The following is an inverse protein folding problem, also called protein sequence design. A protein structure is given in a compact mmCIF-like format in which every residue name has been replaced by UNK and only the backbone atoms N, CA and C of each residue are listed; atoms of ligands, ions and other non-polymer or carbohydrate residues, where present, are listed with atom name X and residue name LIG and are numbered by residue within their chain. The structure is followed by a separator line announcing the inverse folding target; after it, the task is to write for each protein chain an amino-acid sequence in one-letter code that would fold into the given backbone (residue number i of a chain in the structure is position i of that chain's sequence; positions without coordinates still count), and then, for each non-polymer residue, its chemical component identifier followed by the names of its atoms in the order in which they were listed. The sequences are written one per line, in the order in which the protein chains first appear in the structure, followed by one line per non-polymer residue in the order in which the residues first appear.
data_IF_747646521965
#
_entry.id   IF_747646521965
#
_cell.length_a   1.000
_cell.length_b   1.000
_cell.length_c   1.000
_cell.angle_alpha   90.00
_cell.angle_beta   90.00
_cell.angle_gamma   90.00
#
_symmetry.space_group_name_H-M   'P 1'
#
loop_
_entity.id
_entity.type
_entity.pdbx_description
1 polymer ?
#
# COMPACT_ATOMS: atom_id res chain seq x y z
N UNK A 1 4.80 19.67 1.61
CA UNK A 1 3.14 18.81 1.76
C UNK A 1 2.63 19.08 3.18
N UNK A 2 2.05 19.62 3.65
CA UNK A 2 1.78 19.37 5.02
C UNK A 2 1.70 18.08 5.05
N UNK A 3 1.59 17.49 6.37
CA UNK A 3 1.26 16.15 7.06
C UNK A 3 -0.31 15.95 7.01
N UNK A 4 -1.11 17.02 7.24
CA UNK A 4 -2.71 16.16 7.07
C UNK A 4 -2.66 16.01 5.38
N UNK A 5 -2.52 16.86 4.21
CA UNK A 5 -2.05 15.68 3.12
C UNK A 5 -1.84 14.72 3.37
N UNK A 6 -0.38 14.24 3.55
CA UNK A 6 0.06 12.68 3.84
C UNK A 6 -0.88 12.25 3.91
N UNK A 7 -1.56 12.71 5.28
CA UNK A 7 -2.33 11.63 5.90
C UNK A 7 -3.85 11.17 5.32
N UNK A 8 -3.92 12.28 4.55
CA UNK A 8 -5.42 12.18 3.76
C UNK A 8 -4.75 10.96 3.10
N UNK A 9 -4.13 11.08 2.28
CA UNK A 9 -3.39 10.23 0.95
C UNK A 9 -3.33 8.46 1.55
N UNK A 10 -2.44 8.33 2.74
CA UNK A 10 -2.65 7.35 3.10
C UNK A 10 -4.11 6.94 3.65
N UNK A 11 -5.00 7.82 4.11
CA UNK A 11 -6.02 7.00 4.57
C UNK A 11 -7.03 6.85 3.81
N UNK A 12 -7.00 7.75 2.45
CA UNK A 12 -7.59 7.56 1.13
C UNK A 12 -7.02 5.91 0.50
N UNK A 13 -5.71 5.69 0.55
CA UNK A 13 -5.31 4.49 0.23
C UNK A 13 -5.38 3.01 0.90
N UNK A 14 -5.96 3.26 2.35
CA UNK A 14 -6.29 2.42 3.04
C UNK A 14 -7.69 2.09 3.27
N UNK A 15 -8.51 3.20 2.65
CA UNK A 15 -9.70 3.38 2.84
C UNK A 15 -10.40 1.98 2.10
N UNK A 16 -10.32 1.09 1.44
CA UNK A 16 -11.05 -0.08 0.67
C UNK A 16 -10.78 -1.43 0.86
N UNK A 17 -11.54 -2.75 1.18
CA UNK A 17 -11.35 -3.41 1.88
C UNK A 17 -10.54 -4.46 1.47
N UNK A 18 -10.47 -4.40 -0.01
CA UNK A 18 -9.42 -5.47 -1.16
C UNK A 18 -7.96 -4.80 -0.84
N UNK A 19 -7.81 -3.56 -0.27
CA UNK A 19 -6.60 -3.00 -0.13
C UNK A 19 -5.81 -3.56 0.97
N UNK A 20 -6.95 -3.23 2.35
CA UNK A 20 -6.87 -3.98 3.23
C UNK A 20 -6.63 -5.59 3.21
N UNK A 21 -6.78 -6.01 2.74
CA UNK A 21 -6.88 -7.60 2.51
C UNK A 21 -5.32 -7.56 2.12
N UNK A 22 -5.27 -7.12 1.01
CA UNK A 22 -3.66 -6.72 0.38
C UNK A 22 -2.74 -7.16 1.25
N UNK A 23 -2.51 -5.60 2.13
CA UNK A 23 -1.89 -5.47 3.24
C UNK A 23 -1.46 -6.24 4.16
N UNK A 24 -2.42 -7.08 4.71
CA UNK A 24 -3.16 -8.08 5.24
C UNK A 24 -1.86 -9.40 4.92
N UNK A 25 -2.04 -9.83 4.09
CA UNK A 25 -1.76 -10.93 3.03
C UNK A 25 -0.13 -10.70 2.62
N UNK A 26 0.34 -9.46 2.37
CA UNK A 26 2.09 -9.61 2.40
C UNK A 26 2.86 -8.94 3.88
N UNK A 27 1.85 -9.09 4.89
CA UNK A 27 2.73 -8.81 5.81
C UNK A 27 3.82 -9.86 6.20
N UNK A 28 3.76 -10.75 6.10
CA UNK A 28 5.22 -11.83 6.67
C UNK A 28 6.01 -11.41 5.47
N UNK A 29 5.72 -11.54 4.36
CA UNK A 29 6.59 -11.39 3.22
C UNK A 29 6.79 -10.63 2.13
N UNK A 30 7.19 -10.44 1.42
CA UNK A 30 6.83 -9.86 -0.24
C UNK A 30 6.47 -11.40 -0.91
N UNK A 31 5.66 -10.79 -2.05
CA UNK A 31 4.88 -11.60 -2.78
C UNK A 31 4.70 -11.13 -4.17
N UNK A 32 4.69 -11.36 -5.22
CA UNK A 32 4.57 -11.37 -6.56
C UNK A 32 2.95 -10.88 -6.91
N UNK A 33 2.71 -10.24 -8.07
CA UNK A 33 1.33 -9.92 -8.21
C UNK A 33 0.41 -11.41 -8.30
N UNK A 34 0.71 -12.37 -8.97
CA UNK A 34 -0.11 -13.17 -9.11
C UNK A 34 -0.27 -14.38 -7.43
N UNK A 35 0.73 -14.56 -6.77
CA UNK A 35 0.69 -14.90 -5.44
C UNK A 35 -1.00 -13.90 -4.60
N UNK A 36 -0.62 -12.83 -4.69
CA UNK A 36 -1.43 -11.05 -3.90
C UNK A 36 -2.77 -11.78 -4.53
N UNK A 37 -3.02 -11.63 -5.77
CA UNK A 37 -3.93 -11.66 -6.66
C UNK A 37 -4.65 -13.61 -6.00
N UNK A 38 -4.20 -14.35 -6.38
CA UNK A 38 -4.62 -15.31 -5.58
C UNK A 38 -4.92 -15.81 -4.13
N UNK A 39 -4.24 -15.46 -3.30
CA UNK A 39 -4.49 -15.20 -1.95
C UNK A 39 -5.62 -14.45 -1.56
N UNK A 40 -5.88 -13.01 -2.36
CA UNK A 40 -6.94 -12.46 -2.14
C UNK A 40 -8.38 -13.18 -2.90
N UNK A 41 -8.45 -13.78 -4.45
CA UNK A 41 -9.10 -13.74 -5.16
C UNK A 41 -9.48 -13.48 -5.51
N UNK A 42 -8.80 -11.82 -6.16
CA UNK A 42 -9.08 -11.30 -7.28
C UNK A 42 -8.38 -11.39 -8.49
N UNK A 43 -9.27 -10.76 -9.28
CA UNK A 43 -8.03 -10.89 -10.58
C UNK A 43 -7.04 -10.28 -10.62
N UNK A 44 -5.70 -10.40 -11.45
CA UNK A 44 -4.49 -9.87 -11.32
C UNK A 44 -4.55 -8.27 -11.86
N UNK A 45 -5.64 -7.90 -12.93
CA UNK A 45 -5.59 -6.86 -13.28
C UNK A 45 -6.50 -5.84 -12.04
N UNK A 46 -6.99 -6.56 -11.25
CA UNK A 46 -7.57 -5.79 -10.23
C UNK A 46 -6.43 -5.56 -8.80
N UNK A 47 -5.73 -6.71 -9.03
CA UNK A 47 -4.80 -6.49 -7.95
C UNK A 47 -3.58 -5.51 -8.19
N UNK A 48 -3.61 -5.55 -9.45
CA UNK A 48 -2.56 -4.28 -10.16
C UNK A 48 -3.07 -2.93 -9.60
N UNK A 49 -4.39 -3.06 -9.75
CA UNK A 49 -4.93 -1.21 -9.62
C UNK A 49 -4.37 -1.17 -8.45
N UNK A 50 -4.99 -1.87 -7.30
CA UNK A 50 -4.59 -1.78 -5.66
C UNK A 50 -3.47 -1.38 -5.45
N UNK A 51 -2.64 -2.24 -5.28
CA UNK A 51 -1.44 -1.86 -5.59
C UNK A 51 -0.88 -0.74 -6.24
N UNK A 52 -0.99 -0.23 -7.22
CA UNK A 52 -0.80 1.00 -7.93
C UNK A 52 -0.95 1.91 -7.13
N UNK A 53 -2.11 1.98 -6.37
CA UNK A 53 -2.86 3.06 -5.48
C UNK A 53 -1.72 3.12 -4.39
N UNK A 54 -1.85 1.88 -3.22
CA UNK A 54 -0.53 1.68 -2.74
C UNK A 54 0.73 2.15 -2.50
N UNK A 55 1.11 1.86 -3.85
CA UNK A 55 2.61 2.27 -3.86
C UNK A 55 2.45 3.83 -3.88
N UNK A 56 1.73 4.24 -4.83
CA UNK A 56 1.76 5.48 -4.80
C UNK A 56 1.67 6.50 -3.57
N UNK A 57 0.84 5.84 -2.59
CA UNK A 57 0.62 6.40 -0.83
C UNK A 57 1.96 5.84 -0.26
N UNK A 58 3.14 5.19 -0.75
CA UNK A 58 4.09 4.69 -0.13
C UNK A 58 3.66 3.60 0.89
N UNK A 59 2.71 2.85 1.24
CA UNK A 59 2.49 2.22 1.78
C UNK A 59 3.24 0.58 1.39
N UNK A 60 3.16 -0.01 0.13
CA UNK A 60 3.89 -0.66 -0.33
C UNK A 60 4.96 -0.24 -1.26
N UNK A 61 6.07 -0.93 -1.30
CA UNK A 61 7.20 -1.15 -2.28
C UNK A 61 7.18 -1.81 -3.74
N UNK A 62 7.42 -1.88 -5.02
CA UNK A 62 7.52 -2.75 -5.75
C UNK A 62 9.09 -2.60 -5.99
N UNK A 63 9.74 -3.97 -6.52
CA UNK A 63 10.49 -4.60 -7.23
C UNK A 63 10.87 -5.31 -8.52
N UNK A 64 11.29 -5.22 -9.16
CA UNK A 64 11.16 -6.46 -10.57
C UNK A 64 12.10 -7.03 -10.23
N UNK A 65 12.15 -8.46 -10.42
CA UNK A 65 12.86 -9.64 -10.31
C UNK A 65 13.21 -10.54 -11.27
N UNK A 66 14.33 -10.58 -11.71
CA UNK A 66 14.48 -11.35 -13.17
C UNK A 66 15.34 -12.91 -12.70
N UNK A 67 14.85 -13.91 -12.83
CA UNK A 67 15.78 -15.01 -12.72
C UNK A 67 16.29 -15.66 -13.91
N UNK A 68 17.66 -16.10 -13.65
CA UNK A 68 18.54 -16.02 -15.64
C UNK A 68 18.12 -17.37 -15.97
N UNK A 69 17.06 -18.53 -14.96
CA UNK A 69 16.54 -19.18 -15.16
C UNK A 69 15.40 -19.03 -16.16
N UNK A 70 14.60 -18.29 -15.56
CA UNK A 70 13.17 -18.00 -16.44
C UNK A 70 13.33 -16.81 -17.12
N UNK A 71 12.85 -16.45 -17.93
CA UNK A 71 12.50 -15.53 -19.09
C UNK A 71 11.49 -14.54 -18.75
N UNK A 72 11.59 -14.56 -17.57
CA UNK A 72 9.98 -13.68 -17.12
C UNK A 72 10.95 -12.69 -15.99
N UNK A 73 10.41 -11.66 -15.64
CA UNK A 73 10.85 -10.73 -15.04
C UNK A 73 9.14 -10.94 -14.01
N UNK A 74 9.27 -10.67 -12.74
CA UNK A 74 8.37 -10.44 -11.55
C UNK A 74 8.44 -9.44 -11.02
N UNK A 75 7.31 -9.43 -10.63
CA UNK A 75 6.87 -7.96 -9.59
C UNK A 75 6.89 -8.13 -8.33
N UNK A 76 7.82 -7.67 -7.72
CA UNK A 76 7.71 -8.05 -6.24
C UNK A 76 7.04 -6.93 -5.37
N UNK A 77 6.23 -7.22 -3.93
CA UNK A 77 5.66 -5.99 -3.39
C UNK A 77 5.77 -6.62 -2.04
N UNK A 78 6.03 -5.06 -1.41
CA UNK A 78 7.11 -5.15 -0.08
C UNK A 78 5.88 -4.44 0.67
N UNK A 79 5.54 -4.59 1.68
CA UNK A 79 5.06 -3.98 2.83
C UNK A 79 6.17 -2.79 3.64
N UNK A 80 5.71 -1.40 3.31
CA UNK A 80 6.36 -0.34 4.42
C UNK A 80 5.58 -0.41 5.73
N UNK A 81 6.53 -0.46 6.77
CA UNK A 81 6.06 -0.06 8.05
C UNK A 81 5.23 1.37 7.79
N UNK A 82 3.90 0.94 8.64
CA UNK A 82 3.27 2.21 9.06
C UNK A 82 2.70 2.22 10.28
N UNK A 83 2.19 3.07 11.21
CA UNK A 83 1.14 2.97 12.32
C UNK A 83 0.67 4.22 12.06
N UNK A 84 -0.48 4.46 11.68
CA UNK A 84 -1.09 6.02 12.01
C UNK A 84 -2.73 5.65 12.81
N UNK A 85 -2.52 7.07 13.70
CA UNK A 85 -3.57 7.35 14.56
C UNK A 85 -3.89 8.55 14.53
N UNK A 86 -5.75 8.47 14.45
CA UNK A 86 -6.39 9.46 13.59
C UNK A 86 -7.41 9.17 14.97
N UNK A 87 -8.12 10.82 15.43
CA UNK A 87 -8.52 11.47 16.59
C UNK A 87 -8.81 12.76 16.26
N UNK A 88 -10.21 13.31 17.00
CA UNK A 88 -10.80 14.28 16.49
C UNK A 88 -9.16 15.41 16.91
N UNK A 89 -8.56 15.26 18.71
CA UNK A 89 -7.30 15.68 18.97
C UNK A 89 -6.23 15.77 18.05
N UNK A 90 -5.95 14.59 17.51
CA UNK A 90 -4.68 14.28 16.66
C UNK A 90 -4.63 15.46 15.48
N UNK A 91 -6.28 15.39 14.77
CA UNK A 91 -6.34 15.73 13.87
C UNK A 91 -5.89 17.83 13.98
N UNK A 92 -6.82 18.46 15.10
CA UNK A 92 -6.62 19.47 15.43
C UNK A 92 -5.77 19.92 15.55
N UNK A 93 -4.43 18.93 16.26
CA UNK A 93 -3.06 19.46 16.65
C UNK A 93 -2.20 19.67 15.25
N UNK A 94 -2.54 18.44 14.18
CA UNK A 94 -2.25 18.48 13.17
C UNK A 94 -2.31 19.94 11.91
N UNK A 95 -3.26 20.18 11.95
CA UNK A 95 -3.97 21.41 11.33
C UNK A 95 -2.96 22.53 12.01
N UNK A 96 -3.43 22.62 13.47
CA UNK A 96 -2.70 24.07 13.95
C UNK A 96 -1.35 24.27 13.61
N UNK A 97 -0.18 22.73 13.60
CA UNK A 97 1.11 23.12 13.45
C UNK A 97 1.71 23.67 12.07
N UNK A 98 0.48 22.91 10.99
CA UNK A 98 0.74 23.39 9.54
C UNK A 98 -0.04 24.63 9.08
N UNK A 99 -0.44 25.53 10.40
CA UNK A 99 -0.76 26.89 10.35
C UNK A 99 -1.95 26.71 9.36
N UNK A 100 -2.88 25.87 9.19
CA UNK A 100 -3.77 25.70 7.94
C UNK A 100 -4.99 25.34 9.41
#
# INVERSE_FOLDING_TARGET
MSQITNLANKLDALGHPLRLRIIATIYQKEMYLNEIANNVGISRALAKIHLKKLEKSGIVKSRIFTAEAEAKALRYYELQPFDIHVSPQILKKEVEKSGQ
#
